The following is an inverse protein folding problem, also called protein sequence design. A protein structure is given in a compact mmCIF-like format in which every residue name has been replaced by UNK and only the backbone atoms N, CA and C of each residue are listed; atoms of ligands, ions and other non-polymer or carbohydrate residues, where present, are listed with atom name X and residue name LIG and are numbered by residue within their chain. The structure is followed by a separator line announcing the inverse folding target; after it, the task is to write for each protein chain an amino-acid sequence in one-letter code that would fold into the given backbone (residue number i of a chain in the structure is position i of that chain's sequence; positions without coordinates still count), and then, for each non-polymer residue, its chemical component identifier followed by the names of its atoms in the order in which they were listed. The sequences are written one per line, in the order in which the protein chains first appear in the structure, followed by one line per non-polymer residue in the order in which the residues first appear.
data_IF_746491406739
#
_entry.id   IF_746491406739
#
_cell.length_a   1.000
_cell.length_b   1.000
_cell.length_c   1.000
_cell.angle_alpha   90.00
_cell.angle_beta   90.00
_cell.angle_gamma   90.00
#
_symmetry.space_group_name_H-M   'P 1'
#
loop_
_entity.id
_entity.type
_entity.pdbx_description
1 polymer ?
#
# COMPACT_ATOMS: atom_id res chain seq x y z
N UNK A 1 -24.61 10.78 21.30
CA UNK A 1 -23.36 10.86 21.93
C UNK A 1 -23.29 12.76 21.94
N UNK A 2 -23.11 13.21 22.80
CA UNK A 2 -22.71 14.61 22.73
C UNK A 2 -20.98 14.62 23.04
N UNK A 3 -20.56 14.32 22.21
CA UNK A 3 -19.28 15.28 21.94
C UNK A 3 -18.92 15.87 20.63
N UNK A 4 -18.31 16.90 21.09
CA UNK A 4 -18.58 18.16 20.12
C UNK A 4 -17.42 17.85 18.91
N UNK A 5 -18.72 17.32 17.91
CA UNK A 5 -17.82 16.98 16.62
C UNK A 5 -17.90 18.43 15.43
N UNK A 6 -18.07 19.32 16.13
CA UNK A 6 -18.43 20.75 15.19
C UNK A 6 -17.14 20.71 14.29
N UNK A 7 -15.79 20.16 14.58
CA UNK A 7 -14.49 20.50 13.54
C UNK A 7 -14.26 19.41 12.48
N UNK A 8 -15.37 18.48 13.05
CA UNK A 8 -15.47 17.37 11.70
C UNK A 8 -15.47 17.75 10.03
N UNK A 9 -15.13 18.06 9.40
CA UNK A 9 -15.39 18.34 7.71
C UNK A 9 -15.87 16.66 6.95
N UNK A 10 -16.93 16.60 6.58
CA UNK A 10 -17.57 15.45 5.99
C UNK A 10 -16.98 16.04 4.28
N UNK A 11 -16.59 14.90 4.23
CA UNK A 11 -16.50 14.52 2.76
C UNK A 11 -17.73 14.06 2.12
N UNK A 12 -17.61 12.36 2.77
CA UNK A 12 -18.85 11.86 2.62
C UNK A 12 -19.26 11.81 3.75
N UNK A 13 -20.79 11.14 3.75
CA UNK A 13 -22.07 11.54 4.80
C UNK A 13 -21.98 12.59 5.31
N UNK A 14 -22.55 12.55 6.57
CA UNK A 14 -22.68 13.47 7.32
C UNK A 14 -22.71 13.45 8.61
N UNK A 15 -22.77 13.89 9.61
CA UNK A 15 -23.18 14.15 11.39
C UNK A 15 -24.16 13.19 11.77
N UNK A 16 -25.03 13.20 10.89
CA UNK A 16 -26.19 12.56 11.00
C UNK A 16 -26.26 11.09 10.75
N UNK A 17 -25.71 10.56 9.41
CA UNK A 17 -25.34 9.32 9.08
C UNK A 17 -23.86 8.78 10.25
N UNK A 18 -23.12 9.49 10.63
CA UNK A 18 -22.12 9.34 11.65
C UNK A 18 -22.51 8.95 12.92
N UNK A 19 -23.66 9.53 13.15
CA UNK A 19 -24.58 9.18 14.57
C UNK A 19 -25.03 8.07 14.88
N UNK A 20 -25.46 7.64 13.67
CA UNK A 20 -26.76 6.46 13.36
C UNK A 20 -25.58 5.31 12.51
N UNK A 21 -24.66 5.51 12.43
CA UNK A 21 -23.58 4.02 12.14
C UNK A 21 -23.18 3.42 13.42
N UNK A 22 -23.82 3.39 14.74
CA UNK A 22 -23.26 2.55 15.59
C UNK A 22 -24.56 1.62 16.12
N UNK A 23 -25.31 1.73 14.84
CA UNK A 23 -26.84 1.76 15.24
C UNK A 23 -27.31 0.26 13.45
N UNK A 24 -26.21 0.27 13.02
CA UNK A 24 -26.38 0.27 11.47
C UNK A 24 -25.65 -1.58 12.04
N UNK A 25 -26.61 -2.29 11.01
CA UNK A 25 -26.58 -4.05 11.28
C UNK A 25 -25.58 -4.51 10.36
N UNK A 26 -24.59 -5.32 10.68
CA UNK A 26 -23.47 -5.69 10.00
C UNK A 26 -24.02 -6.76 8.90
N UNK A 27 -23.53 -6.36 7.37
CA UNK A 27 -23.71 -7.50 6.64
C UNK A 27 -22.81 -9.03 6.53
N UNK A 28 -23.38 -9.55 5.56
CA UNK A 28 -22.54 -10.66 5.04
C UNK A 28 -21.32 -10.51 4.55
N UNK A 29 -20.03 -10.88 4.07
CA UNK A 29 -19.19 -10.36 3.37
C UNK A 29 -19.56 -10.47 1.88
N UNK A 30 -19.15 -9.55 1.14
CA UNK A 30 -19.72 -9.51 -0.45
C UNK A 30 -21.37 -9.62 -0.73
N UNK A 31 -21.36 -8.77 0.12
CA UNK A 31 -23.49 -8.84 -0.05
C UNK A 31 -23.61 -8.01 -1.37
N UNK A 32 -24.81 -8.26 -2.30
CA UNK A 32 -25.04 -8.09 -3.71
C UNK A 32 -25.09 -6.80 -4.15
N UNK A 33 -25.94 -6.19 -2.36
CA UNK A 33 -25.99 -4.36 -2.67
C UNK A 33 -24.59 -3.78 -2.91
N UNK A 34 -24.34 -4.30 -2.41
CA UNK A 34 -22.31 -3.66 -1.75
C UNK A 34 -21.81 -3.87 -2.99
N UNK A 35 -21.89 -5.19 -3.62
CA UNK A 35 -20.95 -5.45 -5.04
C UNK A 35 -21.56 -4.69 -5.91
N UNK A 36 -22.99 -4.70 -6.07
CA UNK A 36 -23.57 -3.50 -7.43
C UNK A 36 -22.80 -1.71 -7.18
N UNK A 37 -23.21 -1.24 -5.68
CA UNK A 37 -22.58 -0.20 -5.13
C UNK A 37 -21.33 -0.20 -6.30
N UNK A 38 -20.15 -0.58 -5.41
CA UNK A 38 -18.70 -0.87 -6.30
C UNK A 38 -18.58 -0.98 -7.65
N UNK A 39 -19.59 -1.87 -8.41
CA UNK A 39 -19.33 -2.04 -9.70
C UNK A 39 -19.83 -0.50 -10.46
N UNK A 40 -20.73 0.25 -9.84
CA UNK A 40 -21.71 1.53 -9.76
C UNK A 40 -19.85 2.94 -10.01
N UNK A 41 -19.80 2.57 -8.37
CA UNK A 41 -18.16 3.25 -7.98
C UNK A 41 -17.50 3.43 -9.24
N UNK A 42 -17.18 2.01 -9.66
CA UNK A 42 -15.84 1.66 -10.21
C UNK A 42 -16.23 2.74 -11.88
N UNK A 43 -17.71 2.31 -12.83
CA UNK A 43 -18.27 3.17 -13.74
C UNK A 43 -18.05 4.49 -13.85
N UNK A 44 -18.45 4.87 -12.63
CA UNK A 44 -18.96 6.34 -12.08
C UNK A 44 -17.09 6.77 -12.26
N UNK A 45 -16.17 5.94 -11.51
CA UNK A 45 -14.78 6.99 -10.84
C UNK A 45 -14.29 7.06 -12.41
N UNK A 46 -14.27 5.89 -13.28
CA UNK A 46 -13.61 5.72 -14.89
C UNK A 46 -14.06 6.88 -15.56
N UNK A 47 -15.48 7.14 -15.80
CA UNK A 47 -15.98 8.26 -16.27
C UNK A 47 -15.71 9.53 -16.30
N UNK A 48 -15.19 10.15 -15.01
CA UNK A 48 -14.64 11.17 -14.70
C UNK A 48 -13.12 11.65 -15.50
N UNK A 49 -13.33 12.60 -16.30
CA UNK A 49 -12.16 12.70 -17.41
C UNK A 49 -11.15 13.00 -16.24
N UNK A 50 -10.61 13.88 -15.35
CA UNK A 50 -9.81 14.02 -14.48
C UNK A 50 -9.00 12.31 -13.80
N UNK A 51 -9.71 11.38 -13.88
CA UNK A 51 -9.06 9.89 -13.40
C UNK A 51 -8.23 9.50 -14.15
N UNK A 52 -8.22 9.87 -15.71
CA UNK A 52 -7.27 9.08 -16.07
C UNK A 52 -6.13 9.88 -16.08
N UNK A 53 -5.97 10.89 -15.64
CA UNK A 53 -4.61 11.47 -15.20
C UNK A 53 -3.89 10.62 -14.26
N UNK A 54 -4.21 9.81 -13.24
CA UNK A 54 -3.69 9.03 -11.83
C UNK A 54 -3.95 7.69 -12.23
N UNK A 55 -3.03 7.16 -12.87
CA UNK A 55 -2.79 5.82 -12.67
C UNK A 55 -2.80 4.92 -11.58
N UNK A 56 -3.02 5.30 -10.13
CA UNK A 56 -3.57 4.86 -9.17
C UNK A 56 -5.30 4.76 -8.94
N UNK A 57 -5.75 5.98 -9.17
CA UNK A 57 -6.85 6.16 -9.41
C UNK A 57 -7.52 5.43 -10.49
N UNK A 58 -7.76 4.98 -11.18
CA UNK A 58 -7.64 4.31 -12.85
C UNK A 58 -7.35 2.50 -11.96
N UNK A 59 -6.31 2.37 -11.21
CA UNK A 59 -5.96 1.03 -10.70
C UNK A 59 -7.21 0.91 -9.57
N UNK A 60 -7.60 1.84 -8.64
CA UNK A 60 -8.84 1.27 -7.93
C UNK A 60 -9.95 1.22 -8.56
N UNK A 61 -10.00 1.71 -9.55
CA UNK A 61 -11.77 1.68 -10.16
C UNK A 61 -11.71 0.27 -10.86
N UNK A 62 -10.23 -0.17 -11.76
CA UNK A 62 -10.06 -1.72 -11.77
C UNK A 62 -10.26 -2.37 -11.03
N UNK A 63 -9.87 -2.34 -9.54
CA UNK A 63 -10.30 -3.54 -8.50
C UNK A 63 -11.50 -3.69 -8.06
N UNK A 64 -12.44 -2.26 -8.11
CA UNK A 64 -14.05 -2.90 -8.02
C UNK A 64 -14.48 -2.86 -8.70
N UNK A 65 -14.37 -3.33 -10.31
CA UNK A 65 -15.17 -3.91 -11.65
C UNK A 65 -15.63 -5.05 -10.99
N UNK A 66 -16.38 -6.04 -12.19
CA UNK A 66 -17.01 -6.96 -11.50
C UNK A 66 -16.32 -8.50 -11.53
N UNK A 67 -15.65 -8.54 -12.62
CA UNK A 67 -14.51 -9.48 -12.43
C UNK A 67 -13.82 -8.96 -11.55
N UNK A 68 -13.21 -8.34 -10.99
CA UNK A 68 -12.26 -8.60 -9.93
C UNK A 68 -12.86 -8.80 -9.11
N UNK A 69 -14.02 -7.87 -8.55
CA UNK A 69 -15.26 -8.65 -7.17
C UNK A 69 -15.10 -10.00 -7.58
N UNK A 70 -15.76 -10.83 -8.76
CA UNK A 70 -15.73 -12.21 -8.44
C UNK A 70 -14.72 -13.04 -8.22
N UNK A 71 -13.87 -12.44 -8.48
CA UNK A 71 -11.94 -13.34 -8.51
C UNK A 71 -12.05 -12.94 -7.07
N UNK A 72 -12.16 -11.95 -6.34
CA UNK A 72 -11.92 -11.99 -4.87
C UNK A 72 -13.44 -12.53 -4.25
N UNK A 73 -14.31 -12.52 -4.85
CA UNK A 73 -15.54 -13.99 -3.95
C UNK A 73 -14.82 -14.85 -4.14
N UNK A 74 -14.66 -15.47 -5.50
CA UNK A 74 -14.43 -17.21 -5.50
C UNK A 74 -13.28 -17.45 -5.22
N UNK A 75 -12.29 -16.72 -4.27
CA UNK A 75 -10.79 -17.30 -4.32
C UNK A 75 -11.35 -17.34 -2.52
N UNK A 76 -12.34 -17.13 -1.92
CA UNK A 76 -12.66 -16.78 -0.21
C UNK A 76 -13.85 -18.11 -0.47
N UNK A 77 -13.79 -19.56 0.66
CA UNK A 77 -14.08 -20.60 1.31
C UNK A 77 -14.64 -20.39 2.12
N UNK A 78 -15.83 -19.57 2.86
CA UNK A 78 -16.09 -19.69 4.29
C UNK A 78 -15.63 -21.26 4.81
N UNK A 79 -15.26 -21.49 6.03
CA UNK A 79 -15.47 -22.34 7.28
C UNK A 79 -16.77 -22.00 7.78
N UNK A 80 -18.08 -22.00 7.71
CA UNK A 80 -19.22 -21.29 8.51
C UNK A 80 -19.71 -19.83 8.31
N UNK A 81 -20.55 -19.05 8.76
CA UNK A 81 -21.26 -18.11 8.25
C UNK A 81 -20.56 -16.82 8.94
N UNK A 82 -20.30 -15.86 8.21
CA UNK A 82 -19.48 -14.90 7.99
C UNK A 82 -20.48 -13.56 8.29
N UNK A 83 -20.26 -12.85 9.13
CA UNK A 83 -21.37 -11.27 9.29
C UNK A 83 -19.65 -10.20 9.67
N UNK A 84 -19.94 -9.10 9.25
CA UNK A 84 -19.43 -7.65 9.67
C UNK A 84 -18.72 -7.52 11.35
N UNK A 85 -18.28 -6.97 11.59
CA UNK A 85 -17.69 -6.72 13.44
C UNK A 85 -18.65 -5.49 13.30
N UNK A 86 -18.90 -5.02 12.85
CA UNK A 86 -20.22 -3.35 12.71
C UNK A 86 -19.06 -2.14 12.70
N UNK A 87 -18.99 -1.65 13.04
CA UNK A 87 -18.16 -0.06 12.80
C UNK A 87 -16.42 -0.28 12.90
N UNK A 88 -16.04 0.10 11.96
CA UNK A 88 -14.82 0.16 11.23
C UNK A 88 -14.38 1.75 11.13
N UNK A 89 -13.23 1.74 12.13
CA UNK A 89 -12.38 3.29 12.15
C UNK A 89 -11.00 2.95 11.67
N UNK A 90 -11.16 3.71 10.08
CA UNK A 90 -9.81 3.86 9.93
C UNK A 90 -9.06 5.09 9.39
N UNK A 91 -7.99 4.68 9.97
CA UNK A 91 -6.72 6.43 9.76
C UNK A 91 -5.81 6.05 8.48
N UNK A 92 -6.06 6.66 7.18
CA UNK A 92 -5.68 6.92 6.65
C UNK A 92 -4.07 7.27 6.67
N UNK A 93 -2.77 6.67 5.74
CA UNK A 93 -1.84 7.08 5.93
C UNK A 93 -1.66 8.75 4.89
N UNK A 94 -0.66 9.41 5.40
CA UNK A 94 -0.29 10.62 4.77
C UNK A 94 0.58 10.81 3.13
N UNK A 95 1.22 9.39 2.85
CA UNK A 95 2.40 9.10 1.90
C UNK A 95 1.52 8.64 0.96
N UNK A 96 0.31 7.75 0.87
CA UNK A 96 -0.27 7.12 -0.48
C UNK A 96 -1.61 7.55 -0.63
N UNK A 97 -1.94 8.66 -1.44
CA UNK A 97 -3.05 9.16 -1.92
C UNK A 97 -4.28 8.46 -1.66
N UNK A 98 -4.30 7.40 -2.63
CA UNK A 98 -6.14 6.26 -2.53
C UNK A 98 -5.98 5.15 -1.70
N UNK A 99 -5.02 5.05 -0.72
CA UNK A 99 -4.30 4.00 0.32
C UNK A 99 -6.13 3.93 0.83
N UNK A 100 -6.75 4.99 1.51
CA UNK A 100 -8.15 5.49 2.38
C UNK A 100 -8.84 4.54 1.47
N UNK A 101 -9.29 4.61 -0.03
CA UNK A 101 -10.44 3.99 -0.41
C UNK A 101 -10.19 2.54 -0.32
N UNK A 102 -8.70 2.09 -0.58
CA UNK A 102 -8.77 0.45 -0.07
C UNK A 102 -9.19 0.22 0.79
N UNK A 103 -8.89 1.32 2.04
CA UNK A 103 -9.11 0.55 3.28
C UNK A 103 -10.81 0.33 3.33
N UNK A 104 -11.35 1.67 3.00
CA UNK A 104 -12.95 1.79 2.82
C UNK A 104 -13.58 0.67 2.03
N UNK A 105 -13.01 0.30 0.95
CA UNK A 105 -13.52 -0.87 0.04
C UNK A 105 -13.35 -2.26 1.02
N UNK A 106 -12.74 -2.60 1.58
CA UNK A 106 -12.34 -3.41 2.41
C UNK A 106 -13.16 -3.99 3.29
N UNK A 107 -13.71 -2.83 3.79
CA UNK A 107 -15.04 -2.29 5.28
C UNK A 107 -15.79 -2.88 4.59
N UNK A 108 -16.55 -2.22 3.21
CA UNK A 108 -17.84 -2.44 2.94
C UNK A 108 -17.72 -3.58 2.92
N UNK A 109 -16.49 -4.58 1.95
CA UNK A 109 -16.56 -5.93 1.41
C UNK A 109 -16.80 -6.84 2.25
N UNK A 110 -15.94 -6.63 3.42
CA UNK A 110 -16.35 -7.19 4.91
C UNK A 110 -17.57 -7.32 5.67
N UNK A 111 -18.55 -6.67 4.82
CA UNK A 111 -20.43 -6.69 5.74
C UNK A 111 -20.27 -5.26 7.11
N UNK A 112 -19.24 -4.12 6.87
CA UNK A 112 -19.03 -3.48 7.78
C UNK A 112 -19.51 -1.76 7.26
N UNK A 113 -19.96 -1.00 8.41
CA UNK A 113 -19.62 0.54 8.46
C UNK A 113 -18.60 1.35 8.43
N UNK A 114 -18.23 2.04 7.72
CA UNK A 114 -17.42 2.41 7.64
C UNK A 114 -16.61 4.31 8.26
N UNK A 115 -15.61 4.80 9.29
CA UNK A 115 -15.69 6.32 9.26
C UNK A 115 -14.38 5.85 9.31
N UNK A 116 -14.16 6.79 7.54
CA UNK A 116 -12.46 7.51 7.41
C UNK A 116 -11.78 8.03 7.88
N UNK A 117 -10.93 8.04 8.48
CA UNK A 117 -10.26 9.71 8.96
C UNK A 117 -9.47 9.57 7.37
N UNK A 118 -9.50 10.76 6.61
CA UNK A 118 -8.93 11.06 5.66
C UNK A 118 -7.50 11.49 5.56
N UNK A 119 -6.37 11.57 4.29
CA UNK A 119 -5.21 11.63 4.67
C UNK A 119 -5.07 12.83 5.18
N UNK A 120 -4.21 13.34 5.54
CA UNK A 120 -3.78 15.03 6.22
C UNK A 120 -3.12 15.70 5.52
N UNK A 121 -2.52 15.57 4.26
CA UNK A 121 -1.66 16.05 2.52
C UNK A 121 -2.99 15.57 2.03
N UNK A 122 -2.62 16.68 1.34
CA UNK A 122 -3.76 17.21 0.11
C UNK A 122 -3.96 16.69 -1.11
N UNK A 123 -4.42 15.59 -1.90
CA UNK A 123 -4.25 15.17 -3.13
C UNK A 123 -5.25 15.27 -3.85
N UNK A 124 -5.10 15.39 -5.11
CA UNK A 124 -6.20 15.78 -6.09
C UNK A 124 -7.11 14.43 -6.28
N UNK A 125 -6.41 13.37 -6.20
CA UNK A 125 -7.17 11.83 -6.25
C UNK A 125 -8.26 11.99 -4.90
N UNK A 126 -7.80 12.52 -3.94
CA UNK A 126 -8.78 12.13 -2.80
C UNK A 126 -10.23 12.84 -2.86
N UNK A 127 -10.19 14.01 -3.84
CA UNK A 127 -11.22 14.80 -4.30
C UNK A 127 -11.99 13.85 -5.27
N UNK A 128 -10.85 13.42 -6.23
CA UNK A 128 -11.88 12.94 -7.67
C UNK A 128 -12.44 11.53 -7.20
N UNK A 129 -12.25 10.54 -5.76
CA UNK A 129 -12.64 9.49 -5.31
C UNK A 129 -13.99 9.67 -5.02
N UNK A 130 -13.70 10.98 -3.93
CA UNK A 130 -15.13 11.18 -2.73
C UNK A 130 -16.17 11.85 -3.64
N UNK A 131 -15.48 12.90 -5.25
CA UNK A 131 -16.67 12.98 -5.91
C UNK A 131 -17.18 11.50 -6.72
N UNK A 132 -16.93 10.88 -6.86
CA UNK A 132 -17.53 9.52 -7.46
C UNK A 132 -18.02 8.79 -6.74
N UNK A 133 -17.94 8.59 -5.04
CA UNK A 133 -18.62 8.11 -4.24
C UNK A 133 -19.66 8.72 -3.96
N UNK A 134 -20.05 10.19 -3.75
CA UNK A 134 -21.02 11.05 -3.81
C UNK A 134 -22.18 10.93 -4.80
N UNK A 135 -21.70 11.04 -5.90
CA UNK A 135 -21.98 10.78 -6.93
C UNK A 135 -23.01 8.77 -6.59
N UNK A 136 -22.25 8.34 -6.63
CA UNK A 136 -23.08 6.63 -6.89
C UNK A 136 -23.67 6.76 -5.52
N UNK A 137 -23.56 7.35 -4.39
CA UNK A 137 -24.16 7.22 -3.34
C UNK A 137 -25.26 8.26 -3.78
N UNK A 138 -26.05 8.59 -4.72
CA UNK A 138 -27.06 9.29 -5.06
C UNK A 138 -28.04 8.07 -5.59
N UNK A 139 -27.95 7.08 -6.33
CA UNK A 139 -28.48 5.96 -6.65
C UNK A 139 -28.67 4.47 -5.80
N UNK A 140 -27.87 4.75 -4.93
CA UNK A 140 -27.04 3.68 -4.49
C UNK A 140 -27.26 3.91 -2.70
N UNK A 141 -28.42 4.58 -1.95
CA UNK A 141 -28.85 5.20 -1.05
C UNK A 141 -28.65 4.53 0.25
N UNK A 142 -29.23 2.96 0.00
CA UNK A 142 -28.45 2.08 1.10
C UNK A 142 -27.20 1.89 1.74
N UNK A 143 -26.11 2.16 0.81
CA UNK A 143 -24.90 1.86 1.15
C UNK A 143 -24.75 3.48 2.09
N UNK A 144 -25.53 4.62 2.02
CA UNK A 144 -24.95 5.78 2.03
C UNK A 144 -25.09 5.77 3.96
N UNK A 145 -25.39 5.26 4.57
CA UNK A 145 -25.13 4.69 6.22
C UNK A 145 -24.25 4.10 6.05
N UNK A 146 -23.71 3.09 5.95
CA UNK A 146 -22.17 2.71 5.75
C UNK A 146 -21.21 3.35 5.51
N UNK A 147 -21.23 4.59 4.97
CA UNK A 147 -19.86 5.48 4.90
C UNK A 147 -19.52 6.41 5.23
N UNK A 148 -18.81 7.28 5.95
CA UNK A 148 -18.32 8.38 6.54
C UNK A 148 -16.70 8.80 6.31
N UNK A 149 -16.34 9.54 5.54
CA UNK A 149 -15.13 10.31 5.40
C UNK A 149 -15.02 11.54 6.09
N UNK A 150 -14.44 11.56 6.64
CA UNK A 150 -14.26 12.79 7.66
C UNK A 150 -12.82 13.36 7.37
N UNK A 151 -12.86 14.85 7.50
CA UNK A 151 -10.90 15.49 8.22
C UNK A 151 -10.79 15.68 8.89
N UNK A 152 -10.13 15.87 9.76
CA UNK A 152 -10.01 16.67 10.93
C UNK A 152 -8.57 15.94 11.49
N UNK A 153 -7.83 17.67 11.92
CA UNK A 153 -6.32 17.23 12.31
C UNK A 153 -5.50 16.52 13.29
N UNK A 154 -5.25 17.16 14.66
CA UNK A 154 -4.85 16.47 15.80
C UNK A 154 -5.77 16.04 16.91
N UNK A 155 -7.35 17.13 16.46
CA UNK A 155 -8.38 16.44 17.77
C UNK A 155 -8.34 14.93 18.36
N UNK A 156 -7.36 15.17 19.35
CA UNK A 156 -7.14 13.56 20.23
C UNK A 156 -9.20 13.23 20.45
N UNK A 157 -9.43 14.46 21.15
CA UNK A 157 -11.17 13.92 21.46
C UNK A 157 -11.72 13.31 20.48
N UNK A 158 -11.45 13.27 19.15
CA UNK A 158 -12.70 13.01 18.46
C UNK A 158 -11.94 11.56 17.79
N UNK A 159 -10.16 11.64 17.51
CA UNK A 159 -9.80 10.61 17.48
C UNK A 159 -10.11 9.22 18.82
N UNK A 160 -10.49 9.87 20.32
CA UNK A 160 -10.55 8.79 21.22
C UNK A 160 -12.61 8.85 20.94
N UNK A 161 -13.17 9.39 21.26
CA UNK A 161 -14.58 9.42 20.05
C UNK A 161 -14.77 8.44 19.21
N UNK A 162 -14.54 8.32 18.02
CA UNK A 162 -14.28 7.10 17.09
C UNK A 162 -13.95 6.01 17.16
N UNK A 163 -12.89 5.99 17.79
CA UNK A 163 -12.45 4.68 18.54
C UNK A 163 -13.09 4.05 19.52
N UNK A 164 -13.59 4.69 20.20
CA UNK A 164 -14.43 4.08 21.88
C UNK A 164 -16.07 3.27 21.43
N UNK A 165 -16.77 3.87 19.94
CA UNK A 165 -17.53 3.34 19.05
C UNK A 165 -16.95 2.23 18.20
N UNK A 166 -16.33 2.13 17.98
CA UNK A 166 -15.68 0.74 16.68
C UNK A 166 -15.47 -0.28 16.82
N UNK A 167 -15.63 -1.22 16.47
CA UNK A 167 -15.16 -2.75 16.64
C UNK A 167 -14.35 -3.55 16.14
N UNK A 168 -13.98 -2.48 14.62
CA UNK A 168 -12.27 -2.63 14.42
C UNK A 168 -11.94 -1.38 14.59
N UNK A 169 -10.36 -1.03 14.10
CA UNK A 169 -9.65 0.12 13.72
C UNK A 169 -8.86 -0.59 13.49
N UNK A 170 -8.52 0.64 11.75
CA UNK A 170 -7.29 -0.02 10.93
C UNK A 170 -6.27 1.53 11.06
N UNK A 171 -5.33 1.41 11.07
CA UNK A 171 -3.70 2.60 11.27
C UNK A 171 -3.08 2.03 10.66
N UNK A 172 -3.28 2.87 9.91
CA UNK A 172 -1.57 3.31 8.70
C UNK A 172 -1.30 3.80 8.67
N UNK A 173 0.22 4.41 9.54
CA UNK A 173 0.63 5.27 9.42
C UNK A 173 2.53 4.57 9.90
N UNK A 174 3.31 5.95 10.09
CA UNK A 174 5.08 5.38 10.59
C UNK A 174 4.48 4.91 12.19
N UNK A 175 5.67 4.42 12.79
CA UNK A 175 5.67 3.34 14.09
C UNK A 175 4.98 4.00 15.08
N UNK A 176 5.60 5.91 15.38
CA UNK A 176 5.64 6.56 16.14
C UNK A 176 3.56 6.71 15.90
N UNK A 177 3.06 7.20 15.12
CA UNK A 177 2.08 7.38 15.16
C UNK A 177 1.10 6.30 15.42
N UNK A 178 0.96 5.11 14.76
CA UNK A 178 0.24 3.99 15.17
C UNK A 178 0.92 4.45 16.83
N UNK A 179 1.86 4.20 17.71
CA UNK A 179 1.90 4.28 18.57
C UNK A 179 0.94 5.48 20.06
N UNK A 180 1.17 6.18 19.33
CA UNK A 180 0.24 7.66 20.11
C UNK A 180 -1.34 7.23 19.18
N UNK A 181 -1.84 6.59 18.47
CA UNK A 181 -3.25 6.70 18.37
C UNK A 181 -3.79 5.32 19.19
N UNK A 182 -2.66 4.03 19.50
CA UNK A 182 -3.29 3.15 20.10
C UNK A 182 -3.15 3.36 21.40
N UNK A 183 -2.82 4.26 22.28
CA UNK A 183 -3.25 5.50 23.53
C UNK A 183 -4.77 5.48 23.66
N UNK A 184 -5.34 5.76 22.68
CA UNK A 184 -6.89 5.47 22.60
C UNK A 184 -7.71 4.17 22.92
N UNK A 185 -8.71 4.30 23.93
CA UNK A 185 -9.27 3.33 24.32
C UNK A 185 -10.01 2.78 23.43
N UNK A 186 -10.23 1.38 23.48
CA UNK A 186 -11.27 0.85 22.86
C UNK A 186 -11.84 0.09 23.55
N UNK A 187 -13.15 -0.48 23.12
CA UNK A 187 -13.88 -1.26 23.41
C UNK A 187 -13.06 -2.61 23.58
N UNK A 188 -13.58 -3.87 24.63
CA UNK A 188 -12.45 -5.13 25.17
C UNK A 188 -12.57 -5.80 23.61
N UNK A 189 -13.47 -6.11 22.82
CA UNK A 189 -13.81 -6.79 22.26
C UNK A 189 -12.77 -6.65 20.37
N UNK A 190 -12.72 -4.96 20.76
CA UNK A 190 -12.41 -4.76 19.25
C UNK A 190 -11.29 -5.05 18.70
N UNK A 191 -11.10 -5.34 17.42
CA UNK A 191 -9.77 -5.42 16.82
C UNK A 191 -8.92 -4.51 16.72
N UNK A 192 -7.72 -4.23 16.72
CA UNK A 192 -6.71 -2.77 16.17
C UNK A 192 -5.72 -3.50 15.47
N UNK A 193 -5.65 -3.35 13.83
CA UNK A 193 -5.15 -4.05 12.64
C UNK A 193 -3.88 -2.40 12.60
N UNK A 194 -2.81 -2.93 12.70
CA UNK A 194 -1.80 -1.66 12.13
C UNK A 194 -1.05 -2.38 11.26
N UNK A 195 -0.62 -0.93 9.97
CA UNK A 195 0.39 -1.45 8.88
C UNK A 195 0.87 -0.69 9.40
N UNK A 196 2.46 -0.68 9.75
CA UNK A 196 3.24 -0.24 10.48
C UNK A 196 4.08 0.48 9.55
N UNK A 197 5.63 1.35 9.60
CA UNK A 197 6.70 1.80 8.91
C UNK A 197 7.31 0.70 8.29
N UNK A 198 7.46 0.14 7.21
CA UNK A 198 8.29 -0.85 5.87
C UNK A 198 8.97 -0.32 5.27
N UNK A 199 10.00 -1.01 4.34
CA UNK A 199 10.28 -0.69 3.09
C UNK A 199 10.10 -1.97 2.48
N UNK A 200 10.47 -1.81 1.45
CA UNK A 200 10.52 -3.09 0.23
C UNK A 200 12.19 -3.01 -0.31
N UNK A 201 11.92 -4.23 -1.31
CA UNK A 201 13.49 -4.58 -2.05
C UNK A 201 13.12 -5.43 -3.30
N UNK A 202 13.57 -5.75 -4.15
CA UNK A 202 13.40 -6.05 -5.92
C UNK A 202 14.67 -6.67 -5.90
N UNK A 203 14.02 -7.96 -6.46
CA UNK A 203 15.36 -8.84 -6.83
C UNK A 203 15.71 -8.83 -8.54
N UNK A 204 16.09 -8.64 -9.04
CA UNK A 204 16.21 -9.14 -10.48
C UNK A 204 17.41 -10.14 -10.82
N UNK A 205 17.22 -10.99 -11.94
CA UNK A 205 18.05 -12.02 -12.61
C UNK A 205 18.43 -11.39 -13.99
N UNK A 206 20.05 -11.05 -13.84
CA UNK A 206 20.85 -10.48 -14.94
C UNK A 206 20.59 -11.37 -15.74
N UNK A 207 20.51 -12.42 -15.96
CA UNK A 207 20.80 -13.40 -17.52
C UNK A 207 19.49 -12.87 -17.97
N UNK A 208 17.80 -13.23 -17.08
CA UNK A 208 16.50 -12.86 -17.93
C UNK A 208 16.51 -11.79 -17.70
N UNK A 209 17.42 -10.66 -17.73
CA UNK A 209 16.66 -9.52 -17.91
C UNK A 209 17.08 -8.95 -19.22
N UNK A 210 18.77 -9.84 -19.40
CA UNK A 210 18.91 -9.63 -20.88
C UNK A 210 18.56 -10.27 -21.70
N UNK A 211 17.61 -11.77 -21.69
CA UNK A 211 17.13 -11.71 -22.75
C UNK A 211 15.51 -11.46 -22.99
N UNK A 212 15.12 -10.58 -22.29
CA UNK A 212 13.76 -9.59 -22.28
C UNK A 212 13.59 -8.88 -23.24
N UNK A 213 13.19 -9.00 -24.74
CA UNK A 213 13.00 -7.78 -25.67
C UNK A 213 12.13 -6.59 -24.88
N UNK A 214 11.18 -6.80 -24.45
CA UNK A 214 10.63 -5.46 -24.27
C UNK A 214 10.95 -4.75 -22.99
N UNK A 215 12.13 -4.09 -22.95
CA UNK A 215 12.96 -3.46 -21.67
C UNK A 215 12.10 -2.13 -21.45
N UNK A 216 11.29 -1.48 -22.08
CA UNK A 216 10.45 -0.28 -21.99
C UNK A 216 8.90 -0.75 -21.28
N UNK A 217 8.76 -1.54 -20.76
CA UNK A 217 7.37 -2.22 -20.08
C UNK A 217 8.27 -2.30 -18.88
N UNK A 218 9.32 -3.10 -18.68
CA UNK A 218 10.37 -3.28 -16.99
C UNK A 218 10.50 -1.42 -16.83
N UNK A 219 10.39 -0.71 -17.32
CA UNK A 219 10.89 0.48 -16.90
C UNK A 219 9.52 0.96 -16.00
N UNK A 220 8.44 0.84 -17.23
CA UNK A 220 7.27 1.41 -16.76
C UNK A 220 6.64 0.46 -15.31
N UNK A 221 6.71 -0.80 -15.50
CA UNK A 221 6.58 -1.40 -13.73
C UNK A 221 7.70 -1.33 -13.07
N UNK A 222 8.59 -0.35 -12.79
CA UNK A 222 9.63 -0.51 -12.01
C UNK A 222 9.48 0.82 -11.29
N UNK A 223 9.06 1.84 -12.51
CA UNK A 223 8.82 3.39 -12.06
C UNK A 223 7.51 3.14 -11.14
N UNK A 224 6.19 2.19 -11.52
CA UNK A 224 5.24 2.01 -10.63
C UNK A 224 5.18 2.02 -9.40
N UNK A 225 6.43 0.41 -9.07
CA UNK A 225 6.47 0.35 -8.03
C UNK A 225 7.49 1.16 -7.05
N UNK A 226 8.11 2.30 -7.65
CA UNK A 226 9.00 2.89 -6.86
C UNK A 226 8.60 4.54 -7.08
N UNK A 227 8.95 5.07 -7.92
CA UNK A 227 8.92 7.00 -7.95
C UNK A 227 7.58 7.07 -8.30
N UNK A 228 6.35 6.62 -8.14
CA UNK A 228 5.46 6.69 -8.59
C UNK A 228 4.44 7.20 -7.12
N UNK A 229 5.12 6.78 -6.09
CA UNK A 229 4.86 7.40 -5.02
C UNK A 229 5.94 7.85 -4.37
N UNK A 230 6.86 8.60 -5.34
CA UNK A 230 8.42 8.99 -5.24
C UNK A 230 8.84 7.84 -3.74
N UNK A 231 8.97 6.86 -4.29
CA UNK A 231 9.86 5.69 -3.25
C UNK A 231 9.05 6.09 -1.83
N UNK A 232 8.10 6.88 -1.65
CA UNK A 232 7.31 6.82 0.44
C UNK A 232 6.53 6.35 0.70
N UNK A 233 5.91 5.15 -0.34
CA UNK A 233 5.08 3.83 -0.27
C UNK A 233 5.87 3.00 0.40
N UNK A 234 5.45 2.42 1.86
CA UNK A 234 6.06 1.50 1.99
C UNK A 234 6.07 -0.23 1.31
N UNK A 235 5.47 -0.37 0.31
CA UNK A 235 5.65 -1.47 -0.62
C UNK A 235 7.02 -1.00 -1.71
N UNK A 236 7.29 0.72 -2.00
CA UNK A 236 8.38 0.63 -2.61
C UNK A 236 9.57 0.60 -2.21
N UNK A 237 10.10 -0.16 -3.86
CA UNK A 237 11.80 -0.87 -3.74
C UNK A 237 12.54 0.45 -3.33
N UNK A 238 13.29 0.11 -1.73
CA UNK A 238 15.19 1.02 -1.85
C UNK A 238 16.33 0.34 -2.19
N UNK A 239 16.19 -1.05 -2.30
CA UNK A 239 17.31 -1.93 -2.93
C UNK A 239 16.79 -2.77 -3.89
N UNK A 240 17.46 -2.52 -4.92
CA UNK A 240 17.73 -3.49 -6.26
C UNK A 240 19.03 -4.42 -5.80
N UNK A 241 18.63 -6.12 -5.86
CA UNK A 241 19.68 -6.86 -5.60
C UNK A 241 19.79 -7.47 -7.07
N UNK A 242 20.65 -7.34 -7.83
CA UNK A 242 21.01 -8.68 -8.75
C UNK A 242 21.38 -10.02 -8.63
N UNK A 243 20.93 -10.80 -9.10
CA UNK A 243 21.05 -12.07 -8.98
C UNK A 243 21.65 -12.72 -10.36
N UNK A 244 22.24 -14.13 -10.81
CA UNK A 244 22.73 -14.01 -11.65
C UNK A 244 24.25 -14.67 -12.24
N UNK A 245 24.19 -15.05 -13.40
CA UNK A 245 25.56 -14.76 -13.71
C UNK A 245 26.38 -13.87 -13.16
N UNK A 246 28.04 -13.68 -13.29
CA UNK A 246 28.99 -12.70 -12.78
C UNK A 246 29.07 -11.94 -13.58
N UNK A 247 29.06 -12.44 -15.17
CA UNK A 247 29.39 -12.05 -16.47
C UNK A 247 27.99 -11.14 -17.25
N UNK A 248 27.03 -11.57 -16.38
CA UNK A 248 25.96 -10.93 -17.47
C UNK A 248 25.36 -10.00 -16.02
N UNK A 249 25.92 -9.49 -15.04
CA UNK A 249 25.48 -8.51 -14.01
C UNK A 249 26.18 -7.54 -14.90
N UNK A 250 26.95 -6.88 -14.52
CA UNK A 250 26.87 -5.43 -15.69
C UNK A 250 26.29 -5.12 -16.68
N UNK A 251 26.46 -5.74 -17.49
CA UNK A 251 25.76 -5.60 -18.78
C UNK A 251 24.36 -5.36 -18.26
N UNK A 252 23.39 -6.51 -17.55
CA UNK A 252 22.31 -6.44 -17.66
C UNK A 252 21.92 -4.76 -16.49
N UNK A 253 22.86 -4.52 -15.25
CA UNK A 253 22.69 -3.13 -14.77
C UNK A 253 23.02 -1.99 -15.64
N UNK A 254 23.71 -1.95 -16.37
CA UNK A 254 23.88 -0.84 -17.34
C UNK A 254 23.05 -0.26 -18.07
N UNK A 255 22.12 -1.95 -19.07
CA UNK A 255 20.76 -1.39 -19.81
C UNK A 255 19.63 -1.07 -19.07
N UNK A 256 19.89 -1.75 -17.99
CA UNK A 256 18.46 -1.68 -17.09
C UNK A 256 18.35 0.00 -16.49
N UNK A 257 19.57 0.42 -16.14
CA UNK A 257 19.49 1.95 -15.69
C UNK A 257 19.29 2.83 -16.79
N UNK A 258 20.19 2.90 -17.84
CA UNK A 258 19.96 3.48 -19.43
C UNK A 258 18.55 3.27 -19.81
N UNK A 259 18.08 2.35 -20.10
CA UNK A 259 16.68 2.01 -20.41
C UNK A 259 15.55 3.11 -19.45
N UNK A 260 16.01 2.67 -18.14
CA UNK A 260 15.08 3.59 -17.47
C UNK A 260 15.53 4.75 -17.29
N UNK A 261 16.30 5.35 -17.13
CA UNK A 261 17.13 6.93 -17.59
C UNK A 261 16.31 7.23 -18.95
N UNK A 262 16.50 6.49 -20.07
CA UNK A 262 15.83 7.02 -20.95
C UNK A 262 14.18 7.16 -20.85
N UNK A 263 13.15 6.62 -20.36
CA UNK A 263 12.17 6.30 -19.95
C UNK A 263 11.88 7.11 -19.22
N UNK A 264 12.21 7.76 -18.13
CA UNK A 264 11.74 8.98 -17.33
C UNK A 264 12.70 10.35 -17.84
N UNK A 265 13.10 10.25 -18.63
CA UNK A 265 13.20 11.90 -19.53
C UNK A 265 12.11 12.50 -20.22
N UNK A 266 11.35 11.18 -20.79
CA UNK A 266 10.09 11.91 -21.57
C UNK A 266 8.89 12.03 -19.88
N UNK A 267 8.87 12.15 -18.97
CA UNK A 267 8.30 12.50 -17.78
C UNK A 267 8.96 13.93 -17.46
N UNK A 268 7.78 14.68 -16.33
CA UNK A 268 8.31 15.51 -15.33
C UNK A 268 9.28 15.28 -14.47
N UNK A 269 10.51 15.95 -14.46
CA UNK A 269 11.77 16.04 -13.49
C UNK A 269 11.36 15.80 -11.68
N UNK A 270 12.10 15.06 -11.41
CA UNK A 270 11.87 15.22 -9.96
C UNK A 270 12.21 16.81 -9.35
N UNK A 271 11.23 16.77 -8.28
CA UNK A 271 11.32 18.19 -7.45
C UNK A 271 13.01 18.71 -7.12
N UNK A 272 13.12 19.99 -6.97
CA UNK A 272 14.75 20.03 -6.42
C UNK A 272 14.88 19.63 -5.22
N UNK A 273 14.31 19.41 -3.95
CA UNK A 273 13.53 19.45 -2.99
C UNK A 273 13.86 17.72 -2.72
N UNK A 274 13.40 16.55 -3.52
CA UNK A 274 13.91 15.08 -3.25
C UNK A 274 15.13 14.93 -4.13
N UNK A 275 15.99 15.95 -4.96
CA UNK A 275 16.96 15.36 -5.44
C UNK A 275 18.11 15.63 -4.38
N UNK A 276 17.87 16.83 -3.71
CA UNK A 276 18.53 17.10 -2.71
C UNK A 276 18.50 16.47 -1.03
N UNK A 277 17.31 16.19 -1.16
CA UNK A 277 17.39 14.71 -0.10
C UNK A 277 17.73 13.34 -0.16
N UNK A 278 17.53 13.02 -1.44
CA UNK A 278 18.30 11.68 -1.80
C UNK A 278 19.67 11.69 -1.56
N UNK A 279 20.42 13.02 -2.22
CA UNK A 279 22.11 13.02 -1.99
C UNK A 279 22.18 13.13 -0.54
N UNK A 280 21.48 14.15 0.29
CA UNK A 280 21.97 13.93 1.70
C UNK A 280 21.67 12.85 2.36
N UNK A 281 20.72 11.56 2.14
CA UNK A 281 20.46 10.62 3.00
C UNK A 281 21.83 9.33 2.02
N UNK A 282 21.83 9.90 1.10
CA UNK A 282 23.24 8.64 0.06
C UNK A 282 24.47 9.54 1.27
N UNK A 283 24.64 11.07 1.29
CA UNK A 283 26.34 11.64 2.17
C UNK A 283 25.76 11.07 3.04
N UNK A 284 24.97 11.12 3.90
CA UNK A 284 25.28 10.77 5.26
C UNK A 284 25.78 9.25 5.54
N UNK A 285 24.77 8.38 4.60
CA UNK A 285 25.69 6.57 4.62
C UNK A 285 26.81 6.59 4.28
N UNK A 286 27.30 7.53 3.19
CA UNK A 286 28.75 7.18 2.54
C UNK A 286 29.93 7.85 3.55
N UNK A 287 29.22 8.63 4.55
CA UNK A 287 30.29 9.24 5.46
C UNK A 287 30.61 8.11 6.61
N UNK A 288 29.47 7.10 6.80
CA UNK A 288 29.85 5.97 7.77
C UNK A 288 30.55 4.89 7.08
N UNK A 289 30.20 4.52 6.10
CA UNK A 289 30.49 3.06 5.07
C UNK A 289 31.46 3.90 3.68
N UNK A 290 32.92 3.44 3.53
CA UNK A 290 33.48 4.16 2.27
C UNK A 290 33.14 3.22 1.43
N UNK A 291 32.50 1.77 1.76
CA UNK A 291 32.07 0.96 0.22
C UNK A 291 31.06 1.30 0.19
N UNK A 292 30.21 2.61 0.22
CA UNK A 292 29.20 2.90 -0.43
C UNK A 292 29.59 3.90 -1.48
N UNK A 293 29.61 2.84 -2.53
CA UNK A 293 29.77 3.62 -3.65
C UNK A 293 28.66 4.49 -4.66
N UNK A 294 28.93 6.11 -5.10
CA UNK A 294 27.90 6.63 -5.45
C UNK A 294 27.99 6.16 -6.83
N UNK A 295 27.26 6.12 -7.92
CA UNK A 295 27.31 5.60 -9.38
C UNK A 295 26.71 7.11 -10.23
N UNK A 296 27.56 7.47 -10.67
CA UNK A 296 27.44 8.53 -11.59
C UNK A 296 26.24 8.93 -12.91
N UNK A 297 25.03 9.32 -12.99
CA UNK A 297 24.77 9.14 -13.74
C UNK A 297 24.13 10.59 -14.29
N UNK A 298 24.03 10.41 -15.99
CA UNK A 298 24.15 12.12 -16.85
C UNK A 298 22.94 13.18 -16.54
N UNK A 299 21.80 12.58 -15.50
CA UNK A 299 21.12 13.60 -14.83
C UNK A 299 21.06 13.10 -13.67
N UNK A 300 20.39 13.83 -12.27
CA UNK A 300 20.24 13.92 -10.99
C UNK A 300 18.47 13.31 -11.19
N UNK A 301 18.05 12.68 -12.34
CA UNK A 301 16.35 12.32 -11.81
C UNK A 301 16.26 10.87 -10.90
N UNK A 302 17.48 10.25 -10.64
CA UNK A 302 17.72 9.01 -9.56
C UNK A 302 19.04 9.30 -8.86
N UNK A 303 19.04 8.99 -8.30
CA UNK A 303 20.51 8.35 -7.41
C UNK A 303 21.16 6.78 -7.36
N UNK A 304 22.26 6.26 -7.37
CA UNK A 304 22.50 4.86 -7.18
C UNK A 304 23.85 4.72 -6.50
N UNK A 305 23.58 4.17 -5.93
CA UNK A 305 24.92 3.40 -4.67
C UNK A 305 25.20 2.39 -4.25
N UNK A 306 26.36 1.59 -5.06
CA UNK A 306 26.40 0.32 -5.17
C UNK A 306 27.14 -0.35 -3.32
N UNK A 307 26.33 -1.04 -3.05
CA UNK A 307 26.96 -1.82 -1.34
C UNK A 307 27.52 -2.68 -1.69
N UNK A 308 29.10 -2.97 -0.64
CA UNK A 308 28.93 -3.80 -1.02
C UNK A 308 28.57 -5.49 -0.09
N UNK A 309 27.42 -4.40 0.37
CA UNK A 309 26.33 -5.35 1.66
C UNK A 309 25.75 -4.16 2.24
N UNK A 310 24.05 -4.58 2.13
CA UNK A 310 23.23 -3.46 2.67
C UNK A 310 22.65 -3.88 4.49
N UNK A 311 22.43 -3.01 5.02
CA UNK A 311 22.24 -2.80 6.10
C UNK A 311 21.20 -3.00 6.40
N UNK A 312 19.80 -3.97 7.07
CA UNK A 312 18.91 -3.39 7.78
C UNK A 312 18.49 -1.84 8.30
N UNK A 313 19.52 -1.27 8.87
CA UNK A 313 19.55 -0.15 9.68
C UNK A 313 19.30 0.74 8.33
N UNK A 314 20.09 0.59 7.14
CA UNK A 314 20.24 1.76 6.08
C UNK A 314 19.01 1.34 5.50
N UNK A 315 17.88 0.56 4.75
CA UNK A 315 16.46 0.40 4.79
C UNK A 315 15.68 1.01 5.55
N UNK A 316 15.59 0.95 6.70
CA UNK A 316 14.63 1.66 7.46
C UNK A 316 14.93 3.14 7.67
N UNK A 317 16.06 3.49 7.77
CA UNK A 317 16.21 5.46 7.63
C UNK A 317 16.31 5.77 6.14
N UNK A 318 15.82 5.03 5.43
CA UNK A 318 16.06 5.21 4.19
C UNK A 318 14.63 6.57 3.75
N UNK A 319 14.84 7.30 2.92
CA UNK A 319 14.01 8.23 3.20
C UNK A 319 13.11 8.80 1.98
N UNK A 320 13.41 7.48 0.73
CA UNK A 320 12.99 7.72 -0.51
C UNK A 320 13.63 8.60 -1.57
N UNK A 321 12.76 9.45 -2.48
CA UNK A 321 12.95 10.72 -3.29
C UNK A 321 13.91 10.25 -4.45
N UNK A 322 13.95 8.44 -4.80
CA UNK A 322 14.56 8.05 -5.94
C UNK A 322 16.27 8.03 -5.67
N UNK A 323 16.32 7.84 -4.54
CA UNK A 323 17.82 6.94 -3.90
C UNK A 323 17.55 5.39 -3.88
N UNK A 324 18.52 4.78 -4.89
CA UNK A 324 18.73 3.43 -5.04
C UNK A 324 20.06 2.97 -4.39
N UNK A 325 20.04 1.86 -3.47
CA UNK A 325 20.54 1.53 -3.32
C UNK A 325 20.81 0.14 -4.14
N UNK A 326 22.05 -0.43 -4.76
CA UNK A 326 22.38 -1.75 -5.85
C UNK A 326 23.41 -3.20 -4.48
N UNK A 327 22.95 -3.73 -4.72
CA UNK A 327 23.92 -5.05 -3.76
C UNK A 327 23.46 -6.31 -5.06
N UNK A 328 24.90 -6.25 -5.63
CA UNK A 328 25.23 -8.06 -6.25
C UNK A 328 25.59 -9.22 -5.59
N UNK A 329 24.65 -10.30 -5.30
CA UNK A 329 24.38 -11.32 -4.38
C UNK A 329 25.06 -12.43 -5.61
N UNK A 330 25.75 -13.55 -5.44
CA UNK A 330 26.20 -14.87 -6.02
C UNK A 330 25.12 -15.41 -5.23
N UNK A 331 24.58 -15.14 -4.04
CA UNK A 331 23.45 -16.63 -3.52
C UNK A 331 22.23 -15.49 -3.09
N UNK A 332 21.56 -16.27 -3.13
CA UNK A 332 20.15 -15.15 -2.52
C UNK A 332 20.14 -15.17 -1.08
N UNK A 333 20.51 -16.01 -0.66
CA UNK A 333 20.85 -16.18 1.13
C UNK A 333 21.12 -15.42 1.89
N UNK A 334 22.11 -14.09 0.50
CA UNK A 334 23.18 -13.19 1.17
C UNK A 334 22.50 -12.00 1.22
N UNK A 335 20.85 -12.09 1.16
CA UNK A 335 19.71 -10.58 1.37
C UNK A 335 19.32 -10.89 3.11
N UNK A 336 18.80 -12.10 3.21
CA UNK A 336 18.31 -12.75 4.62
C UNK A 336 18.69 -11.32 5.67
N UNK A 337 19.60 -10.69 5.75
CA UNK A 337 19.93 -9.86 6.67
C UNK A 337 19.43 -8.56 6.44
N UNK A 338 18.58 -8.27 5.47
CA UNK A 338 17.60 -7.28 5.02
C UNK A 338 16.93 -7.79 4.98
N UNK A 339 16.06 -9.31 5.13
CA UNK A 339 14.68 -8.92 5.34
C UNK A 339 14.03 -9.45 6.82
N UNK A 340 14.48 -8.38 7.68
CA UNK A 340 14.13 -8.42 8.65
C UNK A 340 12.29 -8.06 9.28
N UNK A 341 11.74 -7.86 10.12
CA UNK A 341 10.25 -7.31 10.28
C UNK A 341 9.85 -6.21 9.63
N UNK A 342 10.44 -5.52 9.55
CA UNK A 342 10.23 -4.24 8.58
C UNK A 342 10.05 -4.19 7.05
N UNK A 343 11.09 -5.55 6.33
CA UNK A 343 10.87 -5.61 4.79
C UNK A 343 9.56 -6.21 4.50
N UNK A 344 8.78 -5.60 3.89
CA UNK A 344 7.46 -5.73 3.79
C UNK A 344 7.43 -6.72 2.25
N UNK A 345 7.72 -5.99 1.36
CA UNK A 345 7.94 -6.79 0.04
C UNK A 345 9.08 -6.84 -0.80
N UNK A 346 8.62 -8.06 -1.63
CA UNK A 346 10.03 -8.86 -2.16
C UNK A 346 9.16 -8.33 -4.06
N UNK A 347 9.40 -7.57 -4.20
CA UNK A 347 9.27 -7.70 -5.86
C UNK A 347 10.17 -8.25 -6.33
N UNK A 348 9.74 -8.98 -7.96
CA UNK A 348 10.84 -10.09 -7.69
C UNK A 348 10.92 -9.86 -9.65
N UNK A 349 11.79 -9.87 -10.22
CA UNK A 349 11.63 -9.94 -11.89
C UNK A 349 12.59 -10.77 -12.28
N UNK A 350 12.41 -12.33 -13.15
CA UNK A 350 12.63 -13.17 -13.97
C UNK A 350 13.68 -13.70 -12.75
N UNK A 351 13.26 -14.05 -11.48
CA UNK A 351 13.94 -14.81 -10.11
C UNK A 351 13.12 -16.38 -10.20
N UNK A 352 14.04 -17.34 -10.36
CA UNK A 352 13.45 -19.18 -10.65
C UNK A 352 12.75 -19.01 -9.31
N UNK A 353 11.49 -19.78 -9.54
CA UNK A 353 10.80 -20.00 -8.22
C UNK A 353 11.52 -20.93 -6.84
N UNK A 354 12.63 -21.42 -7.56
CA UNK A 354 13.34 -22.66 -6.54
C UNK A 354 14.54 -21.55 -5.59
N UNK A 355 14.50 -20.42 -6.40
CA UNK A 355 15.30 -19.39 -5.81
C UNK A 355 14.56 -19.06 -4.36
N UNK A 356 13.44 -18.32 -4.53
CA UNK A 356 12.77 -17.87 -4.00
C UNK A 356 12.51 -18.67 -2.99
N UNK A 357 11.67 -19.93 -3.39
CA UNK A 357 11.63 -21.29 -2.52
C UNK A 357 12.58 -21.53 -1.30
N UNK A 358 14.21 -21.10 -1.62
CA UNK A 358 15.05 -21.08 -0.83
C UNK A 358 15.79 -20.16 0.26
N UNK A 359 15.03 -19.01 -0.38
CA UNK A 359 15.34 -17.36 0.31
C UNK A 359 14.23 -17.74 1.78
N UNK A 360 12.60 -18.28 1.29
CA UNK A 360 11.70 -18.63 2.75
C UNK A 360 11.73 -19.62 3.67
N UNK A 361 12.21 -21.00 2.69
CA UNK A 361 12.18 -22.45 3.09
C UNK A 361 13.74 -22.22 4.31
N UNK A 362 15.12 -21.63 3.99
CA UNK A 362 16.27 -22.06 4.34
C UNK A 362 16.53 -20.80 4.51
N UNK A 363 16.76 -19.54 4.12
CA UNK A 363 16.12 -18.43 5.11
C UNK A 363 15.74 -17.97 6.14
N UNK A 364 14.23 -18.17 6.28
CA UNK A 364 13.06 -17.95 7.12
C UNK A 364 13.14 -16.59 7.75
N UNK A 365 13.23 -15.47 6.87
CA UNK A 365 13.01 -14.52 7.16
C UNK A 365 12.10 -14.03 7.49
N UNK A 366 12.21 -12.73 8.54
CA UNK A 366 11.45 -11.94 9.98
C UNK A 366 10.44 -11.22 9.06
N UNK A 367 10.47 -10.88 8.05
CA UNK A 367 9.53 -9.98 7.14
C UNK A 367 9.31 -11.13 6.35
N UNK A 368 8.95 -10.27 4.89
CA UNK A 368 8.75 -10.77 3.40
C UNK A 368 7.21 -10.98 3.86
N UNK A 369 6.64 -10.21 3.72
CA UNK A 369 4.63 -10.27 4.08
C UNK A 369 4.00 -10.57 2.65
N UNK A 370 5.01 -10.18 1.07
CA UNK A 370 4.32 -10.52 0.37
C UNK A 370 5.84 -10.67 -1.14
N UNK A 371 5.25 -11.46 -1.79
CA UNK A 371 6.15 -11.73 -2.76
C UNK A 371 5.56 -11.56 -4.28
N UNK A 372 5.79 -10.39 -5.28
CA UNK A 372 5.15 -10.28 -6.33
C UNK A 372 6.05 -10.02 -7.55
N UNK A 373 5.61 -10.24 -8.70
CA UNK A 373 6.31 -10.01 -9.95
C UNK A 373 6.60 -7.68 -9.74
N UNK A 374 7.71 -7.57 -10.49
CA UNK A 374 7.63 -6.36 -10.73
C UNK A 374 6.83 -5.81 -11.73
N UNK A 375 6.22 -4.15 -11.34
CA UNK A 375 5.03 -4.02 -11.46
C UNK A 375 4.01 -3.90 -10.61
N UNK A 376 3.89 -5.03 -9.96
CA UNK A 376 2.66 -5.28 -8.63
C UNK A 376 2.86 -5.14 -7.40
N UNK A 377 3.76 -4.17 -7.19
CA UNK A 377 3.99 -3.76 -5.80
C UNK A 377 2.38 -3.50 -4.85
N UNK A 378 2.10 -2.74 -5.55
CA UNK A 378 1.00 -1.68 -5.16
C UNK A 378 -0.11 -2.26 -5.55
N UNK A 379 -0.42 -3.48 -6.01
CA UNK A 379 -1.49 -4.46 -6.39
C UNK A 379 -2.26 -4.73 -4.87
N UNK A 380 -3.33 -4.32 -4.33
CA UNK A 380 -3.85 -3.83 -3.10
C UNK A 380 -4.83 -5.27 -3.44
N UNK A 381 -4.84 -6.49 -2.08
CA UNK A 381 -5.51 -7.15 -1.92
C UNK A 381 -6.31 -7.75 -0.44
N UNK A 382 -7.40 -8.27 -0.40
CA UNK A 382 -7.84 -8.93 0.85
C UNK A 382 -6.49 -9.83 1.83
N UNK A 383 -5.93 -10.16 1.08
CA UNK A 383 -4.27 -10.28 1.86
C UNK A 383 -3.42 -9.29 1.72
N UNK A 384 -3.10 -8.43 2.76
CA UNK A 384 -2.05 -7.52 2.68
C UNK A 384 -1.65 -7.35 3.79
N UNK A 385 -0.13 -7.53 3.75
CA UNK A 385 1.26 -7.21 4.89
C UNK A 385 0.89 -8.15 5.94
N UNK A 386 0.65 -9.23 5.19
CA UNK A 386 0.65 -10.54 6.45
C UNK A 386 -0.59 -11.28 6.82
N UNK A 387 -1.72 -9.57 6.43
CA UNK A 387 -3.00 -9.78 7.57
C UNK A 387 -3.82 -10.74 6.45
N UNK A 388 -4.90 -11.41 6.74
CA UNK A 388 -6.02 -11.58 6.24
C UNK A 388 -7.19 -10.79 6.70
N UNK A 389 -7.28 -9.04 5.81
CA UNK A 389 -8.25 -8.57 6.38
C UNK A 389 -10.01 -8.89 6.61
N UNK A 390 -10.27 -10.04 5.15
CA UNK A 390 -11.38 -11.06 5.84
C UNK A 390 -11.59 -11.66 6.83
N UNK A 391 -10.75 -12.55 7.51
CA UNK A 391 -11.01 -13.26 8.82
C UNK A 391 -11.12 -11.91 9.95
N UNK A 392 -9.85 -10.91 9.95
CA UNK A 392 -10.17 -9.70 10.71
C UNK A 392 -11.44 -9.00 10.94
N UNK A 393 -11.79 -8.82 9.98
CA UNK A 393 -12.77 -7.30 9.93
C UNK A 393 -14.47 -8.40 9.87
N UNK A 394 -14.54 -9.85 10.12
CA UNK A 394 -15.73 -10.50 10.16
C UNK A 394 -15.53 -11.15 11.40
N UNK A 395 -16.77 -11.96 11.99
CA UNK A 395 -16.78 -12.76 12.66
C UNK A 395 -17.46 -14.18 12.27
N UNK A 396 -17.04 -15.41 12.95
CA UNK A 396 -17.58 -16.16 12.79
C UNK A 396 -18.51 -17.07 13.46
N UNK A 397 -20.00 -17.16 13.17
CA UNK A 397 -20.78 -18.25 13.61
C UNK A 397 -20.59 -19.96 14.07
N UNK A 398 -20.01 -19.79 15.07
CA UNK A 398 -20.32 -21.60 14.81
C UNK A 398 -21.21 -22.07 14.96
N UNK A 399 -21.91 -22.92 14.26
CA UNK A 399 -23.16 -23.71 14.21
C UNK A 399 -22.43 -25.44 14.48
N UNK A 400 -22.66 -25.51 15.75
CA UNK A 400 -22.67 -26.84 16.08
C UNK A 400 -24.41 -27.76 15.58
N UNK A 401 -24.15 -28.34 14.56
CA UNK A 401 -24.94 -29.42 14.66
C UNK A 401 -25.36 -30.47 15.76
N UNK A 402 -26.37 -30.26 16.51
CA UNK A 402 -26.66 -31.28 17.81
C UNK A 402 -27.08 -32.39 17.44
#
# INVERSE_FOLDING_TARGET
MPQNFDALRYRVGNAQVLAQMVHIKPRVPFDDEILEFLQAFSRTLLALAQSREFSDVVSLAFWCRKSALRQMKETYTPDGILLGRGVVFHIAPSNVAVNFAYSLLTGLLTGNANIVRLPSKKFIQVNIICQALNLTLEEHAAIRELICLVEYNHEDEITQALSAVCQARLIWGGDRTIADIRKFSLPPRTVDIAFADRYSICVINADYYLAVENKRRIAEDFFNDTLLTQQQACTAPKLVVWTGEKESKAAAREQFWSGFHRWLCERPAPESVAVVNALANYCQYAAEDPRLKYIAAPTRRFLRAEATAVSQKMLEEHRGDGLFYEWLVDDILEIVPVCGVKCQTLATFGVPQEMINRLIIQGAPKGIDRIVPLGQTMNFSLHWDGYDLLKMLTRTLDFKRG
#
